data_IF_461365475915
#
_entry.id   IF_461365475915
#
_cell.length_a   1.000
_cell.length_b   1.000
_cell.length_c   1.000
_cell.angle_alpha   90.00
_cell.angle_beta   90.00
_cell.angle_gamma   90.00
#
_symmetry.space_group_name_H-M   'P 1'
#
loop_
_entity.id
_entity.type
_entity.pdbx_description
1 polymer ?
#
# COMPACT_ATOMS: atom_id res chain seq x y z
N UNK A 1 -8.55 -9.61 -12.84
CA UNK A 1 -8.77 -9.22 -12.02
C UNK A 1 -8.44 -9.43 -10.61
N UNK A 2 -7.85 -9.29 -9.47
CA UNK A 2 -7.35 -10.70 -8.24
C UNK A 2 -9.27 -10.01 -7.03
N UNK A 3 -9.70 -11.12 -7.16
CA UNK A 3 -10.97 -10.37 -6.59
C UNK A 3 -10.67 -9.72 -5.02
N UNK A 4 -11.83 -8.50 -4.94
CA UNK A 4 -11.58 -7.82 -3.80
C UNK A 4 -11.67 -8.95 -2.42
N UNK A 5 -10.72 -8.45 -1.54
CA UNK A 5 -10.62 -9.46 -0.51
C UNK A 5 -11.38 -8.94 0.67
N UNK A 6 -12.62 -9.68 0.56
CA UNK A 6 -13.36 -9.68 1.25
C UNK A 6 -13.35 -9.89 3.07
N UNK A 7 -14.40 -9.04 3.68
CA UNK A 7 -14.28 -9.10 5.27
C UNK A 7 -14.15 -10.41 5.58
N UNK A 8 -15.00 -11.10 5.54
CA UNK A 8 -14.50 -12.71 5.54
C UNK A 8 -13.67 -13.80 5.61
N UNK A 9 -13.71 -13.08 3.83
CA UNK A 9 -12.09 -14.39 3.75
C UNK A 9 -10.92 -13.99 4.76
N UNK A 10 -10.71 -12.42 5.21
CA UNK A 10 -10.12 -11.26 5.81
C UNK A 10 -9.94 -12.28 7.46
N UNK A 11 -11.37 -12.32 7.90
CA UNK A 11 -11.26 -12.88 9.27
C UNK A 11 -10.75 -14.85 9.54
N UNK A 12 -11.25 -15.05 8.30
CA UNK A 12 -11.03 -16.57 7.82
C UNK A 12 -9.70 -16.78 7.84
N UNK A 13 -8.93 -15.80 7.55
CA UNK A 13 -7.57 -15.81 7.16
C UNK A 13 -6.73 -15.38 8.82
N UNK A 14 -7.23 -14.32 9.10
CA UNK A 14 -6.50 -14.24 10.43
C UNK A 14 -6.92 -14.69 11.30
N UNK A 15 -8.02 -15.41 12.06
CA UNK A 15 -8.33 -16.34 12.25
C UNK A 15 -7.65 -17.51 12.35
N UNK A 16 -7.72 -18.33 11.46
CA UNK A 16 -6.83 -19.53 10.85
C UNK A 16 -5.27 -19.01 11.39
N UNK A 17 -4.47 -17.78 11.51
CA UNK A 17 -3.42 -17.37 11.85
C UNK A 17 -3.01 -17.58 12.98
N UNK A 18 -4.37 -16.63 14.12
CA UNK A 18 -4.07 -16.80 15.36
C UNK A 18 -4.36 -17.92 16.06
N UNK A 19 -5.09 -19.02 15.21
CA UNK A 19 -5.43 -20.35 15.54
C UNK A 19 -4.24 -21.29 15.89
N UNK A 20 -3.53 -21.38 14.53
CA UNK A 20 -2.28 -22.05 14.67
C UNK A 20 -1.14 -21.38 15.49
N UNK A 21 -1.12 -19.99 15.60
CA UNK A 21 -0.15 -19.75 16.21
C UNK A 21 -0.36 -19.48 18.03
N UNK A 22 -1.60 -19.11 18.35
CA UNK A 22 -1.97 -19.24 20.29
C UNK A 22 -2.67 -20.32 20.25
N UNK A 23 -2.78 -21.24 19.45
CA UNK A 23 -3.07 -22.44 20.00
C UNK A 23 -4.97 -22.63 20.68
N UNK A 24 -5.79 -21.67 19.61
CA UNK A 24 -7.19 -21.27 19.75
C UNK A 24 -8.26 -21.67 19.06
N UNK A 25 -9.20 -22.17 19.21
CA UNK A 25 -10.06 -22.67 18.24
C UNK A 25 -10.34 -21.80 17.38
N UNK A 26 -10.55 -22.09 16.28
CA UNK A 26 -10.95 -20.82 15.19
C UNK A 26 -12.25 -20.50 15.22
N UNK A 27 -12.91 -21.84 15.64
CA UNK A 27 -14.40 -21.42 15.72
C UNK A 27 -14.50 -20.65 16.85
N UNK A 28 -14.38 -20.58 18.10
CA UNK A 28 -14.08 -19.57 18.64
C UNK A 28 -13.65 -18.11 18.29
N UNK A 29 -12.81 -18.28 17.62
CA UNK A 29 -12.38 -16.61 17.30
C UNK A 29 -12.87 -15.85 16.58
N UNK A 30 -13.76 -16.77 15.19
CA UNK A 30 -14.74 -16.17 14.37
C UNK A 30 -16.35 -16.12 15.12
N UNK A 31 -16.67 -16.58 16.16
CA UNK A 31 -17.58 -16.30 16.73
C UNK A 31 -17.51 -14.91 17.12
N UNK A 32 -16.43 -13.92 17.28
CA UNK A 32 -16.80 -11.97 17.51
C UNK A 32 -17.02 -12.16 18.69
N UNK A 33 -16.17 -13.13 19.49
CA UNK A 33 -15.42 -12.91 20.90
C UNK A 33 -14.57 -12.09 21.08
N UNK A 34 -14.16 -11.18 22.30
CA UNK A 34 -13.00 -10.45 22.71
C UNK A 34 -11.72 -11.14 22.73
N UNK A 35 -10.90 -11.02 22.16
CA UNK A 35 -9.16 -11.58 22.66
C UNK A 35 -8.97 -11.97 23.75
N UNK A 36 -9.12 -11.02 24.97
CA UNK A 36 -8.85 -11.20 26.04
C UNK A 36 -9.70 -12.39 27.16
N UNK A 37 -11.14 -12.71 26.49
CA UNK A 37 -12.06 -13.94 26.42
C UNK A 37 -11.65 -15.21 26.16
N UNK A 38 -10.91 -15.16 25.23
CA UNK A 38 -10.37 -16.44 24.04
C UNK A 38 -9.19 -17.28 24.45
N UNK A 39 -8.32 -15.82 24.87
CA UNK A 39 -6.68 -16.10 25.20
C UNK A 39 -6.64 -16.47 26.83
N UNK A 40 -6.23 -16.69 27.46
CA UNK A 40 -5.34 -16.67 28.30
C UNK A 40 -4.28 -15.79 28.63
N UNK A 41 -4.48 -14.69 29.03
CA UNK A 41 -3.52 -13.79 28.99
C UNK A 41 -3.21 -12.90 27.78
N UNK A 42 -4.55 -12.20 27.18
CA UNK A 42 -4.15 -11.58 25.89
C UNK A 42 -3.69 -9.97 26.53
N UNK A 43 -2.44 -9.75 26.39
CA UNK A 43 -1.52 -9.11 26.62
C UNK A 43 -1.30 -7.94 25.77
N UNK A 44 -1.17 -6.99 25.96
CA UNK A 44 -0.29 -5.87 24.71
C UNK A 44 0.72 -6.50 23.62
N UNK A 45 1.66 -7.65 24.32
CA UNK A 45 2.34 -7.69 24.06
C UNK A 45 1.93 -9.04 22.90
N UNK A 46 0.29 -9.94 23.04
CA UNK A 46 -0.18 -11.02 22.10
C UNK A 46 -0.76 -10.39 21.32
N UNK A 47 -0.68 -8.81 21.50
CA UNK A 47 -1.48 -8.13 20.06
C UNK A 47 -0.21 -7.51 19.77
N UNK A 48 1.00 -7.56 20.07
CA UNK A 48 1.55 -7.14 18.69
C UNK A 48 2.46 -8.49 17.85
N UNK A 49 2.23 -10.01 18.18
CA UNK A 49 2.96 -10.87 18.71
C UNK A 49 1.24 -11.31 16.72
N UNK A 50 -0.25 -11.19 16.94
CA UNK A 50 -0.83 -11.09 16.10
C UNK A 50 -0.60 -10.00 15.10
N UNK A 51 -0.41 -8.79 15.19
CA UNK A 51 -0.29 -8.00 14.33
C UNK A 51 0.75 -8.33 13.41
N UNK A 52 2.24 -8.82 13.81
CA UNK A 52 3.39 -9.15 13.44
C UNK A 52 3.06 -10.57 12.49
N UNK A 53 1.71 -11.61 12.89
CA UNK A 53 1.67 -12.56 11.95
C UNK A 53 0.92 -11.80 10.72
N UNK A 54 0.28 -11.20 10.79
CA UNK A 54 -0.65 -10.59 9.90
C UNK A 54 0.43 -9.83 8.67
N UNK A 55 0.76 -8.94 9.27
CA UNK A 55 2.09 -8.41 8.24
C UNK A 55 3.02 -9.22 7.71
N UNK A 56 3.40 -9.95 8.37
CA UNK A 56 4.62 -11.24 7.71
C UNK A 56 3.54 -11.66 6.79
N UNK A 57 2.36 -11.94 6.79
CA UNK A 57 1.40 -12.97 6.24
C UNK A 57 1.32 -12.33 4.79
N UNK A 58 1.02 -11.05 5.15
CA UNK A 58 0.31 -10.06 3.50
C UNK A 58 1.54 -9.56 2.84
N UNK A 59 2.51 -9.26 3.96
CA UNK A 59 3.77 -8.83 3.55
C UNK A 59 4.06 -6.91 3.45
N UNK A 60 3.14 -6.30 4.50
CA UNK A 60 3.04 -4.92 4.76
C UNK A 60 2.57 -4.54 5.74
N UNK A 61 3.60 -3.28 6.01
CA UNK A 61 3.16 -3.23 7.36
C UNK A 61 1.73 -2.55 8.18
N UNK A 62 1.10 -2.94 9.16
CA UNK A 62 0.09 -2.51 9.59
C UNK A 62 0.07 -1.03 10.87
N UNK A 63 -0.24 0.18 10.39
CA UNK A 63 0.03 1.31 11.47
C UNK A 63 -1.79 1.68 11.99
N UNK A 64 -1.82 0.75 13.26
CA UNK A 64 -2.82 0.39 13.78
C UNK A 64 -2.88 2.38 14.33
N UNK A 65 -2.10 3.11 14.61
CA UNK A 65 -1.44 4.60 15.51
C UNK A 65 -2.76 5.49 14.45
N UNK A 66 -2.48 5.02 13.14
CA UNK A 66 -2.85 5.67 12.32
C UNK A 66 -4.14 5.78 11.88
N UNK A 67 -4.73 4.60 12.30
CA UNK A 67 -6.28 4.39 12.01
C UNK A 67 -7.36 5.36 12.80
N UNK A 68 -8.17 5.81 12.75
CA UNK A 68 -9.09 6.53 13.77
C UNK A 68 -9.58 5.87 14.54
N UNK A 69 -9.26 4.89 14.91
CA UNK A 69 -9.66 3.99 16.13
C UNK A 69 -8.35 4.30 17.33
N UNK A 70 -9.02 5.05 18.57
CA UNK A 70 -8.80 5.63 19.50
C UNK A 70 -8.29 4.21 20.26
N UNK A 71 -8.49 3.20 19.94
CA UNK A 71 -7.71 1.70 20.66
C UNK A 71 -7.71 1.00 19.46
N UNK A 72 -6.50 -0.48 20.18
CA UNK A 72 -6.38 -1.90 19.53
C UNK A 72 -7.68 -2.54 19.31
N UNK A 73 -7.69 -3.24 18.07
CA UNK A 73 -8.54 -3.77 18.01
C UNK A 73 -8.73 -4.85 18.98
N UNK A 74 -10.17 -4.93 19.64
CA UNK A 74 -10.25 -6.06 21.04
C UNK A 74 -11.07 -7.54 20.16
N UNK A 75 -11.19 -7.75 18.78
CA UNK A 75 -12.26 -9.01 18.29
C UNK A 75 -11.70 -8.97 17.02
N UNK A 76 -12.08 -10.09 16.12
CA UNK A 76 -11.44 -10.25 14.74
C UNK A 76 -12.19 -9.41 13.83
N UNK A 77 -13.57 -9.06 14.16
CA UNK A 77 -14.29 -8.29 13.24
C UNK A 77 -13.34 -6.78 13.16
N UNK A 78 -13.23 -5.95 14.56
CA UNK A 78 -12.59 -5.12 14.58
C UNK A 78 -11.32 -5.00 14.02
N UNK A 79 -10.43 -5.94 14.05
CA UNK A 79 -9.20 -6.37 13.66
C UNK A 79 -9.10 -6.39 11.88
N UNK A 80 -10.17 -7.43 11.24
CA UNK A 80 -10.45 -7.57 10.12
C UNK A 80 -10.61 -6.32 9.26
N UNK A 81 -11.59 -5.51 9.91
CA UNK A 81 -12.01 -4.38 8.89
C UNK A 81 -10.45 -2.82 9.11
N UNK A 82 -9.92 -3.27 10.21
CA UNK A 82 -8.89 -2.07 10.50
C UNK A 82 -7.41 -2.20 8.90
N UNK A 83 -7.79 -4.04 9.44
CA UNK A 83 -6.74 -4.40 8.27
C UNK A 83 -7.24 -4.38 6.96
N UNK A 84 -8.79 -4.17 6.51
CA UNK A 84 -8.85 -3.86 5.22
C UNK A 84 -8.99 -2.32 4.63
N UNK A 85 -9.05 -1.51 6.31
CA UNK A 85 -8.82 -0.16 5.63
C UNK A 85 -7.38 -0.07 5.37
N UNK A 86 -5.98 -0.51 6.16
CA UNK A 86 -5.26 -0.25 6.20
C UNK A 86 -4.62 -1.20 4.94
N UNK A 87 -5.18 -2.03 4.01
CA UNK A 87 -4.95 -2.78 2.88
C UNK A 87 -5.45 -1.94 1.72
N UNK A 88 -6.83 -1.14 2.21
CA UNK A 88 -6.57 -0.28 0.76
C UNK A 88 -5.88 0.99 0.74
N UNK A 89 -5.63 1.73 1.75
CA UNK A 89 -4.70 2.58 1.51
C UNK A 89 -3.23 2.37 1.70
N UNK A 90 -3.11 1.24 1.36
CA UNK A 90 -1.60 0.83 1.22
C UNK A 90 -1.32 0.51 -0.51
N UNK A 91 -2.41 -0.24 -0.59
CA UNK A 91 -3.16 -0.20 -2.50
C UNK A 91 -2.70 1.08 -2.58
N UNK A 92 -3.91 2.12 -2.31
CA UNK A 92 -3.67 3.40 -2.90
C UNK A 92 -2.38 4.05 -2.91
N UNK A 93 -1.61 3.78 -1.91
CA UNK A 93 -0.45 4.89 -1.52
C UNK A 93 0.90 4.17 -2.94
N UNK A 94 0.38 3.09 -3.23
CA UNK A 94 1.53 2.17 -4.07
C UNK A 94 0.96 2.70 -5.45
N UNK A 95 -0.46 2.78 -5.99
CA UNK A 95 -0.69 2.74 -6.87
C UNK A 95 -0.37 5.00 -7.59
N UNK A 96 -0.73 5.40 -6.35
CA UNK A 96 -0.28 6.45 -6.49
C UNK A 96 1.26 7.07 -6.67
N UNK A 97 1.99 6.31 -6.24
CA UNK A 97 3.49 6.07 -6.15
C UNK A 97 3.55 5.91 -7.99
N UNK A 98 3.20 4.62 -8.57
CA UNK A 98 3.18 4.56 -9.47
C UNK A 98 2.71 5.45 -10.95
N UNK A 99 1.98 5.93 -10.90
CA UNK A 99 1.26 7.05 -11.19
C UNK A 99 1.96 8.13 -10.96
N UNK A 100 2.93 8.58 -10.06
CA UNK A 100 3.37 9.59 -10.05
C UNK A 100 5.33 9.33 -11.04
N UNK A 101 5.22 8.01 -10.65
CA UNK A 101 6.46 7.72 -11.38
C UNK A 101 6.35 7.98 -13.11
N UNK A 102 5.11 7.00 -13.51
CA UNK A 102 4.95 7.45 -14.63
C UNK A 102 4.75 8.94 -15.59
N UNK A 103 4.49 9.89 -14.23
CA UNK A 103 4.15 11.07 -14.94
C UNK A 103 5.81 11.80 -14.99
N UNK A 104 6.35 11.79 -13.67
CA UNK A 104 7.78 12.31 -14.10
C UNK A 104 8.59 11.65 -14.97
N UNK A 105 8.34 10.38 -15.32
CA UNK A 105 9.17 9.83 -16.50
C UNK A 105 8.55 10.64 -18.34
N UNK A 106 7.25 10.96 -18.35
CA UNK A 106 6.79 11.27 -19.64
C UNK A 106 7.87 12.82 -19.31
N UNK A 107 7.90 13.56 -18.26
CA UNK A 107 8.20 15.39 -18.33
C UNK A 107 9.32 15.32 -18.73
N UNK A 108 10.05 13.89 -18.45
CA UNK A 108 11.80 14.06 -18.93
C UNK A 108 11.91 13.51 -20.73
N UNK A 109 11.08 13.14 -21.03
CA UNK A 109 11.21 12.49 -22.24
C UNK A 109 10.46 14.27 -23.35
N UNK A 110 9.67 15.28 -22.77
CA UNK A 110 9.18 16.00 -23.72
C UNK A 110 10.03 16.66 -23.16
N UNK A 111 10.73 17.09 -22.69
CA UNK A 111 11.99 18.13 -22.27
C UNK A 111 13.41 17.62 -23.12
N UNK A 112 13.38 16.67 -24.02
CA UNK A 112 14.65 16.32 -24.75
C UNK A 112 14.39 15.96 -26.17
N UNK A 113 12.95 16.29 -26.65
CA UNK A 113 12.32 16.19 -27.88
C UNK A 113 12.38 18.18 -28.11
N UNK A 114 12.72 18.78 -27.17
CA UNK A 114 12.08 20.59 -27.80
C UNK A 114 14.04 20.96 -28.06
N UNK A 115 15.03 20.09 -27.50
CA UNK A 115 16.05 20.77 -27.66
C UNK A 115 16.36 19.97 -29.08
N UNK A 116 16.15 19.18 -29.68
CA UNK A 116 16.74 18.90 -31.22
C UNK A 116 16.07 19.92 -32.21
N UNK A 117 14.92 20.73 -32.13
CA UNK A 117 14.57 21.20 -33.21
C UNK A 117 15.21 22.50 -33.23
N UNK A 118 15.62 23.86 -32.81
CA UNK A 118 16.55 24.27 -32.67
C UNK A 118 18.32 24.69 -33.08
N UNK A 119 18.69 23.70 -34.12
CA UNK A 119 20.13 23.59 -34.71
C UNK A 119 20.21 23.30 -36.54
N UNK A 120 19.04 23.20 -37.08
CA UNK A 120 18.42 23.52 -38.30
C UNK A 120 18.61 25.00 -39.38
N UNK A 121 18.04 25.79 -38.10
CA UNK A 121 18.02 27.53 -39.12
C UNK A 121 18.98 28.31 -39.25
N UNK A 122 20.05 27.73 -38.71
CA UNK A 122 21.37 28.81 -39.02
C UNK A 122 22.33 28.20 -40.21
N UNK A 123 21.77 27.67 -41.00
CA UNK A 123 22.63 28.00 -42.18
C UNK A 123 22.16 28.23 -43.77
N UNK A 124 21.46 29.48 -44.02
CA UNK A 124 21.09 29.61 -44.57
C UNK A 124 21.03 31.20 -45.54
N UNK A 125 21.66 32.26 -44.69
CA UNK A 125 22.09 33.40 -44.86
C UNK A 125 23.47 34.16 -44.64
N UNK A 126 23.88 33.86 -45.88
CA UNK A 126 24.99 34.66 -46.38
C UNK A 126 25.95 34.23 -47.62
N UNK A 127 24.97 34.89 -48.91
CA UNK A 127 25.85 34.90 -50.28
C UNK A 127 25.03 36.10 -50.91
N UNK A 128 25.78 37.05 -51.07
CA UNK A 128 25.92 38.11 -51.44
C UNK A 128 24.85 39.08 -51.47
N UNK A 129 25.41 40.47 -52.08
CA UNK A 129 26.60 40.83 -52.98
C UNK A 129 27.09 42.38 -52.37
N UNK A 130 28.84 42.62 -52.64
CA UNK A 130 29.30 43.87 -52.52
C UNK A 130 31.09 44.14 -52.70
N UNK A 131 31.28 44.42 -54.13
CA UNK A 131 31.42 45.90 -54.19
C UNK A 131 33.09 46.03 -53.99
N UNK A 132 34.04 45.94 -54.91
CA UNK A 132 35.13 46.51 -55.18
C UNK A 132 35.73 45.89 -56.32
N UNK A 133 36.45 46.47 -57.44
CA UNK A 133 36.69 48.21 -57.71
C UNK A 133 35.71 49.12 -59.19
#
# INVERSE_FOLDING_TARGET
>A
MKPDLTLDEVKSQIAALVSEYMGVDQALILSGKKFDTLIENFDSLAMVEVQLLVEKHYGFDLDFEDTSMDAFPADIDELAEAFLLQYQKHRQKIELKKAKSQAAELQKTEAQETELQNTEAQEAELQKPGLAQ
#
